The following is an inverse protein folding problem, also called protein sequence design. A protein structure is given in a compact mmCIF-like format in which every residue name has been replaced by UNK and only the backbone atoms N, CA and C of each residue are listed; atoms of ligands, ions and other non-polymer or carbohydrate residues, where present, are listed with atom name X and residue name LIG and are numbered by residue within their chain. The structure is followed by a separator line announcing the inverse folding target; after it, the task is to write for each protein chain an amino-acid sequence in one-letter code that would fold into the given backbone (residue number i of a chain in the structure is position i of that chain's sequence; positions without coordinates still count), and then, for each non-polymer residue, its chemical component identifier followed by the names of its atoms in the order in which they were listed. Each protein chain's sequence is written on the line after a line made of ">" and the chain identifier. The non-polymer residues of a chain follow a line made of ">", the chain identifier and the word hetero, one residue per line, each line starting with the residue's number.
data_IF_837610973983
#
_entry.id   IF_837610973983
#
_cell.length_a   1.000
_cell.length_b   1.000
_cell.length_c   1.000
_cell.angle_alpha   90.00
_cell.angle_beta   90.00
_cell.angle_gamma   90.00
#
_symmetry.space_group_name_H-M   'P 1'
#
loop_
_entity.id
_entity.type
_entity.pdbx_description
1 polymer ?
#
# COMPACT_ATOMS: atom_id res chain seq x y z
N UNK A 1 -12.59 8.91 19.15
CA UNK A 1 -11.84 9.51 18.75
C UNK A 1 -11.13 10.73 19.28
N UNK A 2 -10.68 11.37 19.86
CA UNK A 2 -10.23 12.29 20.16
C UNK A 2 -9.46 13.32 18.55
N UNK A 3 -10.14 14.70 18.67
CA UNK A 3 -9.57 15.25 17.70
C UNK A 3 -8.22 15.37 17.38
N UNK A 4 -7.08 14.98 18.64
CA UNK A 4 -5.85 15.30 19.06
C UNK A 4 -5.70 13.98 18.46
N UNK A 5 -5.77 12.73 18.63
CA UNK A 5 -5.65 11.95 18.20
C UNK A 5 -5.62 11.49 16.78
N UNK A 6 -6.87 11.94 16.00
CA UNK A 6 -6.91 11.56 14.35
C UNK A 6 -5.98 12.79 14.05
N UNK A 7 -5.62 13.93 14.64
CA UNK A 7 -4.25 14.94 13.85
C UNK A 7 -3.11 13.93 14.50
N UNK A 8 -3.08 13.59 15.48
CA UNK A 8 -1.70 12.69 15.39
C UNK A 8 -1.68 11.31 14.53
N UNK A 9 -2.61 10.77 14.37
CA UNK A 9 -2.08 9.69 13.31
C UNK A 9 -2.38 9.75 12.03
N UNK A 10 -3.14 10.97 11.46
CA UNK A 10 -2.74 11.86 10.47
C UNK A 10 -1.06 11.97 9.99
N UNK A 11 -1.01 12.61 11.03
CA UNK A 11 0.54 12.78 10.85
C UNK A 11 1.46 12.01 10.78
N UNK A 12 1.21 10.96 11.31
CA UNK A 12 2.28 9.35 11.67
C UNK A 12 2.32 8.86 9.83
N UNK A 13 0.93 8.79 9.54
CA UNK A 13 0.83 7.99 8.11
C UNK A 13 1.43 9.03 7.27
N UNK A 14 1.26 9.94 7.24
CA UNK A 14 2.11 10.86 6.23
C UNK A 14 3.60 10.60 6.23
N UNK A 15 4.09 10.50 7.39
CA UNK A 15 5.49 10.07 7.40
C UNK A 15 6.23 9.06 7.15
N UNK A 16 4.93 8.00 7.42
CA UNK A 16 5.10 6.50 6.78
C UNK A 16 5.05 6.85 5.09
N UNK A 17 4.28 7.15 4.76
CA UNK A 17 4.49 7.33 3.02
C UNK A 17 5.36 8.21 2.67
N UNK A 18 6.56 8.85 3.33
CA UNK A 18 7.16 9.75 3.13
C UNK A 18 8.82 8.63 2.76
N UNK A 19 8.69 7.60 4.30
CA UNK A 19 9.52 7.14 3.97
C UNK A 19 9.06 5.26 3.49
N UNK A 20 8.31 5.75 2.73
CA UNK A 20 7.72 3.95 1.86
C UNK A 20 8.25 4.29 0.62
N UNK A 21 8.09 5.97 0.31
CA UNK A 21 8.77 6.12 -0.68
C UNK A 21 10.18 5.79 -1.20
N UNK A 22 11.18 7.06 0.36
CA UNK A 22 12.45 7.08 -0.07
C UNK A 22 12.95 5.49 -0.24
N UNK A 23 12.31 4.45 0.35
CA UNK A 23 12.47 3.22 0.75
C UNK A 23 12.21 2.63 -0.49
N UNK A 24 10.99 2.95 -1.26
CA UNK A 24 10.95 2.05 -3.18
C UNK A 24 12.25 2.35 -3.73
N UNK A 25 12.46 3.77 -3.73
CA UNK A 25 13.42 4.46 -4.70
C UNK A 25 14.85 3.89 -4.25
N UNK A 26 15.06 3.63 -3.08
CA UNK A 26 16.64 3.14 -2.57
C UNK A 26 16.63 1.67 -3.36
N UNK A 27 15.45 0.75 -2.72
CA UNK A 27 15.82 -0.41 -3.16
C UNK A 27 15.48 -0.79 -4.66
N UNK A 28 14.90 0.15 -5.54
CA UNK A 28 14.67 0.01 -7.23
C UNK A 28 16.27 -0.02 -7.56
N UNK A 29 17.57 0.52 -6.51
CA UNK A 29 18.63 0.23 -6.94
C UNK A 29 19.98 -0.45 -6.93
N UNK A 30 19.11 -1.66 -5.49
CA UNK A 30 19.98 -2.97 -5.09
C UNK A 30 19.53 -4.10 -5.91
N UNK A 31 20.25 -4.81 -6.09
CA UNK A 31 20.00 -6.16 -6.62
C UNK A 31 18.49 -7.23 -6.30
N UNK A 32 18.67 -7.88 -7.41
CA UNK A 32 17.39 -9.07 -7.71
C UNK A 32 17.88 -9.67 -6.27
N UNK A 33 18.50 -9.65 -5.28
CA UNK A 33 18.36 -10.84 -4.14
C UNK A 33 17.09 -9.98 -2.88
N UNK A 34 17.20 -8.41 -3.42
CA UNK A 34 15.75 -7.59 -2.10
C UNK A 34 14.58 -7.86 -2.93
N UNK A 35 13.99 -8.39 -4.28
CA UNK A 35 13.11 -7.93 -5.07
C UNK A 35 11.85 -8.34 -4.21
N UNK A 36 11.97 -9.48 -3.27
CA UNK A 36 10.56 -9.54 -2.25
C UNK A 36 10.27 -8.56 -1.46
N UNK A 37 10.99 -7.87 -0.78
CA UNK A 37 10.96 -6.55 -0.18
C UNK A 37 11.00 -5.42 -0.66
N UNK A 38 11.10 -5.21 -2.14
CA UNK A 38 10.98 -4.32 -3.07
C UNK A 38 9.19 -4.48 -3.48
N UNK A 39 8.53 -5.88 -3.51
CA UNK A 39 7.09 -5.74 -3.98
C UNK A 39 6.79 -5.46 -2.64
N UNK A 40 6.93 -6.13 -1.42
CA UNK A 40 6.02 -6.00 -0.30
C UNK A 40 6.23 -4.18 -0.08
N UNK A 41 6.82 -3.27 -0.42
CA UNK A 41 6.80 -1.97 0.08
C UNK A 41 6.45 -1.26 -0.75
N UNK A 42 6.40 -1.68 -1.83
CA UNK A 42 5.49 -1.01 -2.92
C UNK A 42 3.96 -0.94 -2.99
N UNK A 43 3.52 -2.54 -2.74
CA UNK A 43 2.11 -3.00 -2.10
C UNK A 43 1.83 -2.01 -0.95
N UNK A 44 2.77 -1.65 0.05
CA UNK A 44 2.81 -1.06 1.32
C UNK A 44 2.19 0.53 0.68
N UNK A 45 3.08 0.91 -0.20
CA UNK A 45 3.20 1.95 -0.42
C UNK A 45 2.08 2.74 -1.43
N UNK A 46 1.45 1.19 -2.12
CA UNK A 46 -0.04 1.61 -2.88
C UNK A 46 -0.69 2.26 -2.09
N UNK A 47 -1.19 0.62 -1.06
CA UNK A 47 -1.95 0.74 -0.18
C UNK A 47 -2.60 1.88 0.67
N UNK A 48 -1.43 2.51 1.18
CA UNK A 48 -1.78 3.65 1.80
C UNK A 48 -1.89 5.51 0.77
N UNK A 49 -1.47 4.95 -0.32
CA UNK A 49 -1.88 6.01 -1.35
C UNK A 49 -3.26 5.82 -1.74
N UNK A 50 -3.77 4.52 -1.91
CA UNK A 50 -4.84 4.58 -2.14
C UNK A 50 -6.22 4.57 -1.00
N UNK A 51 -6.00 4.48 0.15
CA UNK A 51 -6.98 4.99 1.39
C UNK A 51 -6.52 6.72 1.60
N UNK A 52 -5.63 7.38 1.08
CA UNK A 52 -5.85 8.99 0.95
C UNK A 52 -6.57 9.27 -0.25
N UNK A 53 -6.34 8.41 -1.36
CA UNK A 53 -7.24 8.85 -2.32
C UNK A 53 -8.95 8.36 -1.74
N UNK A 54 -9.21 7.66 -1.21
CA UNK A 54 -10.59 7.16 -1.14
C UNK A 54 -11.02 8.11 0.40
N UNK A 55 -9.97 8.78 1.54
CA UNK A 55 -11.03 10.01 2.06
C UNK A 55 -10.72 11.33 1.33
N UNK A 56 -10.24 11.57 -0.33
CA UNK A 56 -10.45 12.60 -0.70
C UNK A 56 -11.53 12.91 -1.11
N UNK A 57 -11.81 11.44 -2.08
CA UNK A 57 -13.33 11.23 -3.10
C UNK A 57 -14.56 11.02 -2.41
N UNK A 58 -13.90 9.99 -1.41
CA UNK A 58 -15.87 9.62 -1.28
C UNK A 58 -15.81 9.17 0.13
N UNK A 59 -16.84 10.59 0.38
CA UNK A 59 -17.59 11.16 1.84
C UNK A 59 -18.19 9.47 2.48
N UNK A 60 -19.06 8.89 1.33
CA UNK A 60 -19.98 7.76 1.47
C UNK A 60 -19.26 6.48 2.62
N UNK A 61 -19.42 6.41 3.81
CA UNK A 61 -18.92 5.00 4.54
C UNK A 61 -18.71 3.82 3.60
N UNK A 62 -20.00 3.79 2.95
CA UNK A 62 -20.44 2.06 2.58
C UNK A 62 -19.75 1.94 1.56
N UNK A 63 -19.66 3.40 0.42
CA UNK A 63 -19.11 3.39 -0.88
C UNK A 63 -17.31 2.95 -0.48
N UNK A 64 -16.62 3.74 0.53
CA UNK A 64 -15.16 3.77 0.87
C UNK A 64 -15.27 2.31 1.65
N UNK A 65 -15.97 2.04 2.54
CA UNK A 65 -15.82 0.29 2.42
C UNK A 65 -15.90 -0.47 1.56
N UNK A 66 -16.65 -0.74 0.79
CA UNK A 66 -16.24 -1.31 -0.91
C UNK A 66 -15.31 -1.21 -1.40
N UNK A 67 -14.95 -0.07 -1.80
CA UNK A 67 -13.56 0.05 -2.46
C UNK A 67 -12.28 -0.13 -1.71
N UNK A 68 -12.21 -0.34 -0.64
CA UNK A 68 -11.03 -0.68 0.47
C UNK A 68 -11.29 -2.53 0.73
N UNK A 69 -12.34 -2.99 0.61
CA UNK A 69 -12.34 -4.38 0.83
C UNK A 69 -12.21 -4.84 -1.17
N UNK A 70 -12.39 -4.28 -1.89
CA UNK A 70 -12.16 -4.85 -3.27
C UNK A 70 -10.63 -4.43 -3.20
N UNK A 71 -9.97 -3.58 -3.09
CA UNK A 71 -8.75 -3.31 -2.97
C UNK A 71 -7.71 -4.43 -2.16
N UNK A 72 -8.13 -4.70 -0.91
CA UNK A 72 -7.38 -5.58 -0.18
C UNK A 72 -8.05 -7.10 -0.97
N UNK A 73 -8.73 -7.18 -1.78
CA UNK A 73 -8.96 -8.50 -2.00
C UNK A 73 -7.60 -8.51 -3.25
N UNK A 74 -7.60 -7.46 -4.20
CA UNK A 74 -6.60 -7.60 -5.13
C UNK A 74 -5.46 -7.51 -4.48
N UNK A 75 -4.77 -6.95 -3.41
CA UNK A 75 -3.68 -7.17 -2.64
C UNK A 75 -3.24 -8.72 -2.27
N UNK A 76 -4.37 -8.82 -1.41
CA UNK A 76 -4.22 -11.04 -1.13
C UNK A 76 -4.07 -11.54 -2.65
N UNK A 77 -5.06 -11.52 -3.59
CA UNK A 77 -4.85 -12.19 -4.39
C UNK A 77 -3.28 -11.51 -5.50
N UNK A 78 -2.49 -10.42 -5.51
CA UNK A 78 -1.53 -10.70 -6.21
C UNK A 78 -0.11 -11.42 -4.97
N UNK A 79 -0.54 -11.11 -3.79
CA UNK A 79 0.40 -11.91 -2.95
C UNK A 79 0.49 -12.97 -3.32
N UNK A 80 -0.91 -13.74 -3.52
CA UNK A 80 -1.05 -15.37 -3.80
C UNK A 80 -0.23 -15.31 -5.20
N UNK A 81 -0.05 -15.03 -5.99
CA UNK A 81 0.19 -15.03 -7.45
C UNK A 81 1.63 -15.02 -7.35
N UNK A 82 2.35 -14.29 -6.61
CA UNK A 82 3.90 -14.11 -6.45
C UNK A 82 4.06 -15.43 -5.66
N UNK A 83 3.61 -15.59 -4.48
CA UNK A 83 4.01 -16.56 -3.73
C UNK A 83 3.71 -18.18 -4.48
N UNK A 84 2.65 -17.92 -5.29
CA UNK A 84 2.93 -19.29 -6.43
C UNK A 84 3.87 -19.27 -7.29
N UNK A 85 4.79 -18.71 -7.38
CA UNK A 85 5.07 -18.23 -8.64
C UNK A 85 4.64 -18.40 -10.33
N UNK A 86 3.69 -17.68 -9.82
CA UNK A 86 2.69 -17.96 -11.15
C UNK A 86 2.66 -17.09 -12.06
N UNK A 87 3.07 -15.77 -11.62
CA UNK A 87 3.38 -14.62 -11.94
C UNK A 87 5.07 -14.46 -12.50
N UNK A 88 5.87 -15.05 -12.29
CA UNK A 88 7.31 -15.56 -12.79
C UNK A 88 7.42 -16.26 -13.51
N UNK A 89 6.55 -16.64 -14.34
CA UNK A 89 6.20 -18.06 -15.73
C UNK A 89 5.64 -16.74 -17.15
N UNK A 90 5.62 -15.61 -16.29
CA UNK A 90 4.86 -14.89 -17.22
C UNK A 90 5.95 -13.71 -17.70
N UNK A 91 6.70 -13.48 -17.01
CA UNK A 91 8.42 -12.49 -17.66
C UNK A 91 9.33 -13.28 -18.27
#
# INVERSE_FOLDING_TARGET
>A
MNLYNHIKIGKIEWYVQKISSLLILTLFFFDMNIFIIYIFNLLLHIELGFDSILEDYYQNILLKAFFNFLFKFILILTLSLIYSNSILILV
#
